data_IF_635974381255
#
_entry.id   IF_635974381255
#
_cell.length_a   1.000
_cell.length_b   1.000
_cell.length_c   1.000
_cell.angle_alpha   90.00
_cell.angle_beta   90.00
_cell.angle_gamma   90.00
#
_symmetry.space_group_name_H-M   'P 1'
#
loop_
_entity.id
_entity.type
_entity.pdbx_description
1 polymer ?
#
# COMPACT_ATOMS: atom_id res chain seq x y z
N UNK A 1 15.97 13.01 2.46
CA UNK A 1 15.68 11.47 3.13
C UNK A 1 17.03 11.12 3.71
N UNK A 2 17.82 11.01 3.08
CA UNK A 2 19.10 10.50 3.24
C UNK A 2 19.93 11.47 4.63
N UNK A 3 19.93 12.76 3.97
CA UNK A 3 19.59 14.15 4.72
C UNK A 3 19.66 14.64 6.20
N UNK A 4 18.20 13.56 6.42
CA UNK A 4 17.35 13.19 7.40
C UNK A 4 17.69 12.80 7.99
N UNK A 5 17.41 11.39 7.62
CA UNK A 5 17.89 10.23 8.57
C UNK A 5 19.68 10.08 9.22
N UNK A 6 20.54 10.72 9.08
CA UNK A 6 21.15 11.30 9.56
C UNK A 6 22.07 10.04 10.20
N UNK A 7 22.48 9.64 11.24
CA UNK A 7 22.52 8.46 12.24
C UNK A 7 21.83 7.85 12.84
N UNK A 8 20.87 7.96 12.91
CA UNK A 8 19.75 7.02 13.40
C UNK A 8 20.03 6.03 12.45
N UNK A 9 19.98 4.97 12.69
CA UNK A 9 20.17 3.68 12.60
C UNK A 9 18.68 2.96 12.71
N UNK A 10 17.51 3.45 13.26
CA UNK A 10 16.22 3.13 13.26
C UNK A 10 15.67 3.01 11.69
N UNK A 11 16.21 4.20 10.75
CA UNK A 11 15.51 4.48 9.68
C UNK A 11 16.51 3.59 8.27
N UNK A 12 15.99 2.93 7.51
CA UNK A 12 16.46 2.18 6.79
C UNK A 12 16.44 2.55 5.91
N UNK A 13 17.60 2.92 4.88
CA UNK A 13 17.57 3.68 3.05
C UNK A 13 17.33 2.37 2.70
N UNK A 14 17.02 1.21 2.14
CA UNK A 14 16.50 -0.01 0.76
C UNK A 14 16.38 0.04 -0.32
N UNK A 15 17.82 0.08 -1.07
CA UNK A 15 17.79 1.09 -2.19
C UNK A 15 18.40 -0.31 -3.22
N UNK A 16 18.11 -0.49 -4.25
CA UNK A 16 18.71 -1.16 -5.25
C UNK A 16 20.17 -0.93 -5.76
N UNK A 17 20.83 0.20 -4.80
CA UNK A 17 21.84 0.86 -4.52
C UNK A 17 22.87 -0.34 -3.69
N UNK A 18 22.14 -0.92 -2.80
CA UNK A 18 22.33 -1.95 -1.93
C UNK A 18 22.12 -3.54 -2.15
N UNK A 19 21.61 -3.65 -3.47
CA UNK A 19 21.49 -4.66 -3.88
C UNK A 19 19.85 -5.35 -3.19
N UNK A 20 19.06 -4.43 -2.89
CA UNK A 20 17.56 -4.85 -2.96
C UNK A 20 16.58 -4.66 -3.90
N UNK A 21 16.19 -6.16 -4.55
CA UNK A 21 15.29 -6.53 -5.90
C UNK A 21 13.96 -6.46 -5.45
N UNK A 22 13.70 -7.29 -6.00
CA UNK A 22 11.71 -7.73 -5.91
C UNK A 22 11.15 -8.46 -5.01
N UNK A 23 12.46 -9.80 -4.31
CA UNK A 23 12.45 -10.54 -3.14
C UNK A 23 12.87 -9.89 -2.42
N UNK A 24 13.39 -9.12 -1.66
CA UNK A 24 13.27 -7.90 -0.85
C UNK A 24 12.38 -7.46 -0.56
N UNK A 25 12.03 -6.31 -1.50
CA UNK A 25 11.19 -5.81 -1.55
C UNK A 25 9.68 -6.49 -0.91
N UNK A 26 9.71 -7.78 -1.81
CA UNK A 26 8.39 -8.81 -0.94
C UNK A 26 8.76 -8.87 0.94
N UNK A 27 9.94 -9.15 1.00
CA UNK A 27 9.75 -9.57 2.03
C UNK A 27 9.53 -7.99 3.23
N UNK A 28 10.46 -7.09 2.81
CA UNK A 28 9.29 -5.80 3.40
C UNK A 28 8.74 -5.44 3.47
N UNK A 29 7.65 -5.28 2.87
CA UNK A 29 6.24 -5.31 2.70
C UNK A 29 5.53 -6.54 3.63
N UNK A 30 5.95 -7.51 3.75
CA UNK A 30 5.38 -8.41 4.55
C UNK A 30 5.82 -8.32 5.93
N UNK A 31 6.99 -7.79 6.34
CA UNK A 31 7.56 -7.76 7.63
C UNK A 31 7.05 -6.07 8.17
N UNK A 32 6.22 -5.53 7.30
CA UNK A 32 5.78 -4.40 8.00
C UNK A 32 4.85 -4.51 8.58
N UNK A 33 4.17 -3.56 9.99
CA UNK A 33 2.86 -3.93 10.52
C UNK A 33 1.92 -2.80 9.84
N UNK A 34 2.43 -1.53 9.11
CA UNK A 34 1.48 -0.17 8.42
C UNK A 34 2.54 -0.04 7.32
N UNK A 35 1.26 0.12 5.94
CA UNK A 35 2.59 0.76 5.06
C UNK A 35 1.86 2.00 4.87
N UNK A 36 2.57 3.18 4.35
CA UNK A 36 2.41 4.68 4.23
C UNK A 36 3.00 5.02 2.47
N UNK A 37 1.55 5.79 2.04
CA UNK A 37 1.67 6.14 0.93
C UNK A 37 1.56 7.37 0.62
N UNK A 38 2.28 8.42 1.12
CA UNK A 38 2.08 9.63 1.37
C UNK A 38 2.25 11.05 0.22
N UNK A 39 2.11 10.25 -1.22
CA UNK A 39 2.38 11.12 -2.12
C UNK A 39 1.08 12.08 -2.22
N UNK A 40 2.07 13.30 -2.97
CA UNK A 40 1.52 14.28 -3.25
C UNK A 40 0.53 13.87 -5.03
N UNK A 41 0.90 13.38 -5.69
CA UNK A 41 0.75 13.19 -7.13
C UNK A 41 0.78 11.26 -7.30
N UNK A 42 0.22 11.33 -7.56
CA UNK A 42 0.50 9.76 -7.85
C UNK A 42 -0.75 8.96 -9.17
N UNK A 43 -0.52 7.99 -9.77
CA UNK A 43 -1.48 7.43 -10.67
C UNK A 43 -2.35 6.25 -10.26
N UNK A 44 -1.69 5.55 -10.16
CA UNK A 44 -2.41 4.15 -9.99
C UNK A 44 -2.13 3.66 -8.52
N UNK A 45 -0.76 3.95 -8.18
CA UNK A 45 -0.13 3.16 -7.25
C UNK A 45 -0.01 1.86 -6.86
N UNK A 46 0.80 0.81 -7.54
CA UNK A 46 0.66 -0.60 -7.28
C UNK A 46 1.13 -0.99 -6.22
N UNK A 47 2.13 -0.29 -5.35
CA UNK A 47 3.40 -0.46 -4.14
C UNK A 47 1.85 -0.69 -3.11
N UNK A 48 0.95 0.24 -2.98
CA UNK A 48 -0.79 0.22 -2.28
C UNK A 48 -1.15 -1.21 -2.80
N UNK A 49 -1.62 -1.84 -3.84
CA UNK A 49 -2.05 -2.80 -4.04
C UNK A 49 -1.18 -4.13 -3.59
N UNK A 50 0.05 -3.45 -3.49
CA UNK A 50 1.08 -4.93 -3.06
C UNK A 50 1.15 -5.44 -1.64
N UNK A 51 0.89 -4.06 -0.89
CA UNK A 51 1.02 -4.16 0.17
C UNK A 51 -0.63 -4.74 0.98
N UNK A 52 -1.35 -4.32 0.35
CA UNK A 52 -2.80 -4.37 0.91
C UNK A 52 -2.78 -6.23 0.15
N UNK A 53 -2.52 -6.65 -0.33
CA UNK A 53 -2.13 -8.12 -1.23
C UNK A 53 -1.51 -9.20 -0.11
N UNK A 54 -0.42 -8.50 0.82
CA UNK A 54 0.36 -8.98 2.18
C UNK A 54 -0.35 -8.85 3.03
N UNK A 55 -1.75 -8.23 3.70
CA UNK A 55 -2.39 -8.54 4.36
C UNK A 55 -1.64 -6.75 5.52
N UNK A 56 -0.82 -5.85 4.38
CA UNK A 56 -0.64 -4.79 5.55
C UNK A 56 -1.48 -3.68 5.12
N UNK A 57 -2.01 -3.18 6.43
CA UNK A 57 -2.96 -1.90 6.38
C UNK A 57 -1.89 -0.75 5.87
N UNK A 58 -3.20 -0.15 5.27
CA UNK A 58 -2.03 0.85 4.32
C UNK A 58 -3.01 2.33 4.91
N UNK A 59 -1.85 3.51 5.21
CA UNK A 59 -2.07 4.73 5.45
C UNK A 59 -1.57 5.58 4.12
N UNK A 60 -2.78 6.27 3.26
CA UNK A 60 -2.30 6.85 2.21
C UNK A 60 -2.84 8.27 1.95
N UNK A 61 -2.46 9.36 1.03
CA UNK A 61 -2.96 10.02 1.11
C UNK A 61 -3.91 10.27 -0.70
N UNK A 62 -5.72 10.91 -0.26
CA UNK A 62 -6.66 10.74 -1.02
C UNK A 62 -6.23 11.31 -2.70
N UNK A 63 -5.12 10.68 -3.13
CA UNK A 63 -4.83 11.10 -4.61
C UNK A 63 -4.79 10.12 -5.79
N UNK A 64 -5.21 10.35 -6.87
CA UNK A 64 -4.81 9.44 -8.13
C UNK A 64 -5.90 8.26 -7.83
N UNK A 65 -5.17 7.19 -8.48
CA UNK A 65 -5.90 5.77 -7.94
C UNK A 65 -5.84 5.21 -6.64
N UNK A 66 -5.10 6.14 -5.59
CA UNK A 66 -4.70 5.24 -4.29
C UNK A 66 -6.50 5.15 -3.87
N UNK A 67 -7.61 6.17 -3.81
CA UNK A 67 -9.01 5.75 -3.20
C UNK A 67 -9.63 4.91 -4.06
N UNK A 68 -9.18 4.07 -5.22
CA UNK A 68 -9.82 2.96 -5.79
C UNK A 68 -9.63 1.82 -5.07
N UNK A 69 -7.83 2.06 -4.51
CA UNK A 69 -7.39 0.86 -3.82
C UNK A 69 -7.90 0.56 -2.04
N UNK A 70 -7.24 1.98 -1.68
CA UNK A 70 -7.95 2.18 -0.09
C UNK A 70 -8.98 2.53 0.08
N UNK A 71 -9.89 1.44 0.84
CA UNK A 71 -11.19 2.21 1.10
C UNK A 71 -11.31 2.44 2.54
N UNK A 72 -11.39 3.69 2.92
CA UNK A 72 -11.21 4.36 4.39
C UNK A 72 -11.90 3.89 5.13
N UNK A 73 -10.94 3.39 6.69
CA UNK A 73 -11.56 2.45 7.60
C UNK A 73 -11.87 1.17 7.70
N UNK A 74 -11.73 0.59 6.40
CA UNK A 74 -12.14 -0.40 5.78
C UNK A 74 -10.67 -1.98 5.66
N UNK A 75 -9.81 -0.90 4.78
CA UNK A 75 -8.51 -1.55 4.02
C UNK A 75 -7.03 -0.52 4.42
N UNK A 76 -7.78 0.31 4.81
CA UNK A 76 -6.57 1.71 5.38
C UNK A 76 -7.24 2.90 5.71
N UNK A 77 -6.52 3.64 6.02
CA UNK A 77 -6.97 5.41 6.11
C UNK A 77 -6.85 5.95 5.10
N UNK A 78 -7.24 6.64 4.51
CA UNK A 78 -7.15 8.30 3.71
C UNK A 78 -6.97 9.39 4.45
N UNK A 79 -5.87 9.70 4.37
CA UNK A 79 -5.72 11.03 5.41
C UNK A 79 -5.31 12.70 4.05
N UNK A 80 -5.12 13.45 4.72
CA UNK A 80 -4.33 14.75 3.79
C UNK A 80 -3.19 15.15 4.54
N UNK A 81 -2.81 15.04 5.68
CA UNK A 81 -1.57 15.66 6.16
C UNK A 81 -0.95 14.82 6.82
N UNK A 82 0.24 15.00 7.59
CA UNK A 82 1.32 14.19 8.41
C UNK A 82 0.65 13.81 9.29
N UNK A 83 -0.10 14.76 10.21
CA UNK A 83 -0.66 14.37 11.71
C UNK A 83 -1.48 13.12 11.44
N UNK A 84 -2.54 13.64 10.52
CA UNK A 84 -3.14 12.36 10.30
C UNK A 84 -2.70 11.05 10.44
N UNK A 85 -1.80 11.39 9.19
CA UNK A 85 -0.75 10.09 9.21
C UNK A 85 -0.19 9.21 10.31
N UNK A 86 0.23 10.18 10.75
CA UNK A 86 0.81 9.90 12.54
C UNK A 86 0.14 9.15 13.27
N UNK A 87 -0.92 9.96 13.49
CA UNK A 87 -2.68 9.26 14.36
C UNK A 87 -2.73 8.44 13.70
N UNK A 88 -3.31 7.62 12.60
CA UNK A 88 -3.52 6.58 11.89
C UNK A 88 -2.82 5.43 12.02
N UNK A 89 -1.39 5.98 12.02
CA UNK A 89 -0.14 4.99 12.03
C UNK A 89 -0.04 4.31 13.53
N UNK A 90 -0.03 5.21 14.49
CA UNK A 90 0.02 4.92 16.00
C UNK A 90 -1.25 4.13 16.31
N UNK A 91 -2.72 4.19 16.03
CA UNK A 91 -3.53 3.98 16.04
C UNK A 91 -3.54 2.30 15.86
N UNK A 92 -3.10 1.90 14.48
CA UNK A 92 -2.88 0.44 13.72
C UNK A 92 -2.16 -0.25 14.57
N UNK A 93 -0.94 0.46 14.86
CA UNK A 93 0.01 -0.17 15.86
C UNK A 93 -0.57 -0.55 17.30
N UNK A 94 -1.47 0.14 17.60
CA UNK A 94 -2.04 0.17 18.73
C UNK A 94 -2.93 -0.61 19.21
N UNK A 95 -3.76 -1.26 17.71
CA UNK A 95 -4.89 -1.93 18.17
C UNK A 95 -4.76 -3.06 17.06
N UNK A 96 -3.46 -3.75 16.89
CA UNK A 96 -3.15 -4.65 16.16
C UNK A 96 -4.29 -5.78 15.43
N UNK A 97 -5.51 -6.51 16.51
CA UNK A 97 -6.41 -7.58 16.12
C UNK A 97 -7.31 -6.81 14.97
N UNK A 98 -7.71 -4.80 15.52
CA UNK A 98 -8.19 -4.20 13.62
C UNK A 98 -7.66 -4.40 12.60
N UNK A 99 -6.04 -3.70 13.03
CA UNK A 99 -5.18 -4.05 11.72
C UNK A 99 -4.85 -5.41 11.12
N UNK A 100 -5.15 -6.31 11.29
CA UNK A 100 -4.77 -7.65 10.68
C UNK A 100 -6.51 -7.62 10.08
N UNK A 101 -7.82 -7.56 10.45
CA UNK A 101 -8.66 -7.07 10.44
C UNK A 101 -8.89 -6.35 8.78
N UNK A 102 -7.99 -5.23 9.47
CA UNK A 102 -7.89 -4.55 7.92
C UNK A 102 -7.12 -5.24 6.71
N UNK A 103 -6.27 -5.77 7.04
CA UNK A 103 -5.40 -6.63 6.09
C UNK A 103 -6.05 -7.24 5.69
N UNK A 104 -6.55 -8.32 5.96
CA UNK A 104 -7.50 -9.29 5.34
C UNK A 104 -8.81 -8.36 4.29
N UNK A 105 -9.31 -7.72 5.08
CA UNK A 105 -9.88 -7.10 4.25
C UNK A 105 -9.62 -6.89 2.96
N UNK A 106 -8.46 -5.90 3.18
CA UNK A 106 -7.00 -5.48 1.97
C UNK A 106 -7.23 -6.40 0.96
N UNK A 107 -6.40 -7.65 1.43
CA UNK A 107 -6.57 -8.74 0.39
C UNK A 107 -7.48 -9.15 -0.36
N UNK A 108 -8.73 -8.97 -0.19
CA UNK A 108 -10.14 -9.48 0.09
C UNK A 108 -10.44 -8.79 -1.40
N UNK A 109 -10.16 -7.39 -1.14
CA UNK A 109 -10.53 -5.95 -2.06
C UNK A 109 -9.30 -5.99 -3.12
N UNK A 110 -7.90 -6.36 -3.13
CA UNK A 110 -7.48 -6.57 -4.18
C UNK A 110 -7.60 -8.14 -4.93
N UNK A 111 -7.48 -9.16 -4.48
CA UNK A 111 -8.45 -10.54 -5.02
C UNK A 111 -9.51 -9.88 -5.95
N UNK A 112 -10.46 -9.12 -5.33
CA UNK A 112 -11.83 -9.25 -6.74
C UNK A 112 -11.50 -8.06 -7.07
N UNK A 113 -10.24 -7.16 -6.97
CA UNK A 113 -10.76 -6.06 -7.75
C UNK A 113 -9.14 -5.96 -8.94
N UNK A 114 -7.95 -6.43 -8.52
CA UNK A 114 -6.27 -5.94 -8.83
C UNK A 114 -5.41 -6.90 -9.15
N UNK A 115 -6.20 -8.07 -9.37
CA UNK A 115 -5.00 -9.27 -9.64
C UNK A 115 -5.30 -9.62 -11.47
N UNK A 116 -3.90 -9.76 -11.82
CA UNK A 116 -3.80 -9.78 -13.33
C UNK A 116 -4.76 -10.66 -13.88
N UNK A 117 -5.55 -11.69 -13.42
CA UNK A 117 -6.35 -12.11 -14.15
C UNK A 117 -7.65 -11.80 -14.31
N UNK A 118 -7.96 -10.95 -13.56
CA UNK A 118 -9.15 -9.90 -13.58
C UNK A 118 -9.17 -8.82 -14.55
N UNK A 119 -7.67 -8.26 -14.99
CA UNK A 119 -7.23 -7.39 -15.79
C UNK A 119 -7.18 -8.22 -17.19
N UNK A 120 -6.59 -8.90 -17.33
CA UNK A 120 -6.58 -9.89 -18.87
C UNK A 120 -8.16 -9.54 -18.75
N UNK A 121 -8.75 -10.41 -18.44
CA UNK A 121 -10.29 -10.54 -18.92
C UNK A 121 -11.20 -8.95 -18.92
N UNK A 122 -10.49 -7.84 -18.56
CA UNK A 122 -10.94 -6.61 -18.86
C UNK A 122 -10.40 -6.58 -20.21
N UNK A 123 -9.20 -6.72 -20.69
CA UNK A 123 -8.74 -6.34 -21.64
C UNK A 123 -9.39 -7.22 -23.23
N UNK A 124 -9.56 -8.53 -22.67
CA UNK A 124 -10.24 -9.83 -23.49
C UNK A 124 -11.35 -9.45 -24.16
N UNK A 125 -12.30 -8.44 -23.17
CA UNK A 125 -14.13 -8.55 -23.15
C UNK A 125 -13.53 -6.97 -24.12
N UNK A 126 -12.83 -5.84 -23.97
CA UNK A 126 -12.93 -4.55 -24.48
C UNK A 126 -12.22 -5.47 -26.03
N UNK A 127 -11.25 -5.94 -26.32
CA UNK A 127 -11.22 -6.94 -27.53
C UNK A 127 -12.17 -7.38 -28.75
N UNK A 128 -13.15 -7.74 -27.71
CA UNK A 128 -14.30 -8.38 -28.30
C UNK A 128 -15.32 -7.86 -28.56
N UNK A 129 -15.13 -6.32 -27.90
CA UNK A 129 -16.45 -5.33 -28.14
C UNK A 129 -16.42 -4.19 -29.12
N UNK A 130 -15.00 -4.41 -29.38
CA UNK A 130 -14.27 -3.38 -30.38
C UNK A 130 -13.72 -3.73 -31.79
N UNK A 131 -13.57 -5.00 -32.10
CA UNK A 131 -13.20 -6.22 -33.05
C UNK A 131 -14.67 -6.64 -33.83
#
# INVERSE_FOLDING_TARGET
>A
TARYAGEDYNIHLLTNLIGVGSLEVNAFQRASDVALQMSIREGFGLSVTEALWKRVPVVARKVGGIPLQVINGTTGFLVNDVNNAAEKTLYLLKHKKKAEKMGEKGREHVLKNFLITRHLKDYLKLFTEFC
#
